data_IF_232276080575
#
_entry.id   IF_232276080575
#
_cell.length_a   1.000
_cell.length_b   1.000
_cell.length_c   1.000
_cell.angle_alpha   90.00
_cell.angle_beta   90.00
_cell.angle_gamma   90.00
#
_symmetry.space_group_name_H-M   'P 1'
#
loop_
_entity.id
_entity.type
_entity.pdbx_description
1 polymer ?
#
# COMPACT_ATOMS: atom_id res chain seq x y z
N UNK A 1 27.84 -5.49 -15.61
CA UNK A 1 26.98 -4.33 -16.31
C UNK A 1 26.19 -4.67 -15.52
N UNK A 2 25.62 -3.59 -14.12
CA UNK A 2 24.15 -3.13 -13.74
C UNK A 2 24.86 -2.94 -12.09
N UNK A 3 25.78 -1.78 -12.73
CA UNK A 3 26.19 -0.92 -11.82
C UNK A 3 24.90 0.38 -11.87
N UNK A 4 24.02 0.40 -10.96
CA UNK A 4 23.18 1.66 -10.43
C UNK A 4 22.62 1.82 -8.92
N UNK A 5 23.48 2.92 -8.67
CA UNK A 5 23.44 3.56 -7.59
C UNK A 5 23.37 3.65 -5.96
N UNK A 6 24.47 3.62 -5.24
CA UNK A 6 24.47 4.11 -4.43
C UNK A 6 24.08 5.34 -4.06
N UNK A 7 22.89 5.87 -3.97
CA UNK A 7 22.61 7.34 -4.18
C UNK A 7 21.99 7.03 -2.49
N UNK A 8 23.23 7.57 -1.55
CA UNK A 8 23.08 7.82 -0.13
C UNK A 8 22.40 9.37 0.22
N UNK A 9 21.08 9.43 -0.54
CA UNK A 9 20.25 10.45 -0.14
C UNK A 9 19.47 10.52 1.36
N UNK A 10 20.35 11.52 2.09
CA UNK A 10 20.39 11.73 2.97
C UNK A 10 19.18 11.88 3.43
N UNK A 11 18.55 11.08 4.38
CA UNK A 11 17.02 10.87 4.97
C UNK A 11 16.08 11.73 5.31
N UNK A 12 15.64 12.68 4.69
CA UNK A 12 14.71 13.45 4.94
C UNK A 12 13.61 12.22 5.44
N UNK A 13 12.83 12.35 6.71
CA UNK A 13 11.90 11.62 7.27
C UNK A 13 10.65 12.23 6.43
N UNK A 14 10.56 12.20 4.70
CA UNK A 14 9.06 12.15 4.44
C UNK A 14 7.98 10.99 4.69
N UNK A 15 6.75 11.41 4.92
CA UNK A 15 5.89 10.64 4.93
C UNK A 15 5.62 9.29 3.92
N UNK A 16 4.73 8.26 4.12
CA UNK A 16 5.41 6.84 3.63
C UNK A 16 3.88 7.41 2.46
N UNK A 17 2.82 8.04 3.11
CA UNK A 17 1.59 8.43 2.39
C UNK A 17 1.83 9.96 2.37
N UNK A 18 1.43 10.23 1.51
CA UNK A 18 1.13 11.51 0.47
C UNK A 18 -0.07 12.70 1.23
N UNK A 19 -1.07 11.86 1.58
CA UNK A 19 -2.08 12.88 2.73
C UNK A 19 -2.25 11.98 3.93
N UNK A 20 -1.57 13.33 4.35
CA UNK A 20 -2.02 13.34 5.97
C UNK A 20 -3.13 13.75 5.91
N UNK A 21 -4.21 12.58 6.84
CA UNK A 21 -5.55 12.95 7.52
C UNK A 21 -5.24 14.19 8.94
N UNK A 22 -6.12 15.03 9.21
CA UNK A 22 -5.74 15.27 10.12
C UNK A 22 -6.16 14.17 12.01
N UNK A 23 -5.76 14.53 12.87
CA UNK A 23 -5.32 13.67 13.68
C UNK A 23 -6.97 13.36 14.47
N UNK A 24 -8.13 13.80 14.39
CA UNK A 24 -9.22 13.90 14.43
C UNK A 24 -9.87 13.32 13.46
N UNK A 25 -9.79 13.11 12.34
CA UNK A 25 -10.90 12.00 11.31
C UNK A 25 -10.51 10.80 11.46
N UNK A 26 -11.66 10.29 11.61
CA UNK A 26 -11.79 8.94 11.91
C UNK A 26 -11.38 8.26 10.22
N UNK A 27 -11.09 7.46 10.03
CA UNK A 27 -10.82 6.81 8.74
C UNK A 27 -11.59 6.06 7.96
N UNK A 28 -11.84 6.11 7.16
CA UNK A 28 -13.23 5.75 6.66
C UNK A 28 -12.47 4.66 5.73
N UNK A 29 -13.06 3.32 5.55
CA UNK A 29 -13.09 2.13 4.39
C UNK A 29 -13.94 2.62 3.48
N UNK A 30 -14.09 2.80 2.00
CA UNK A 30 -14.19 2.42 1.05
C UNK A 30 -14.21 1.39 -0.30
N UNK A 31 -15.51 0.97 -0.79
CA UNK A 31 -15.22 -0.22 -1.79
C UNK A 31 -13.93 -0.24 -2.69
N UNK A 32 -13.47 -0.96 -2.69
CA UNK A 32 -12.70 -0.99 -4.13
C UNK A 32 -12.90 -0.13 -5.21
N UNK A 33 -14.53 -0.17 -5.47
CA UNK A 33 -15.19 0.06 -6.51
C UNK A 33 -14.56 1.52 -6.75
N UNK A 34 -14.45 2.62 -5.72
CA UNK A 34 -14.56 3.43 -5.67
C UNK A 34 -12.68 4.12 -5.81
N UNK A 35 -11.96 3.17 -5.74
CA UNK A 35 -10.57 3.66 -5.89
C UNK A 35 -10.05 4.05 -7.19
N UNK A 36 -10.00 5.06 -7.13
CA UNK A 36 -9.53 6.26 -8.34
C UNK A 36 -7.68 5.76 -7.82
N UNK A 37 -6.94 4.66 -8.82
CA UNK A 37 -5.58 4.61 -8.65
C UNK A 37 -5.50 5.02 -9.88
N UNK A 38 -3.61 5.29 -9.59
CA UNK A 38 -2.80 6.03 -11.33
C UNK A 38 -2.96 4.80 -12.22
N UNK A 39 -2.92 4.45 -13.26
CA UNK A 39 -2.99 3.49 -14.76
C UNK A 39 -1.67 2.86 -13.81
N UNK A 40 -0.47 3.47 -13.43
CA UNK A 40 0.73 2.75 -13.27
C UNK A 40 0.96 2.64 -11.81
N UNK A 41 1.11 1.70 -11.11
CA UNK A 41 1.20 1.51 -9.76
C UNK A 41 2.53 0.27 -9.44
N UNK A 42 3.17 0.46 -8.07
CA UNK A 42 4.43 -0.18 -7.32
C UNK A 42 3.09 -1.11 -6.25
N UNK A 43 3.42 -1.80 -5.99
CA UNK A 43 3.68 -2.80 -5.10
C UNK A 43 5.29 -3.90 -4.70
N UNK A 44 5.17 -3.95 -3.07
CA UNK A 44 6.14 -4.51 -2.62
C UNK A 44 6.28 -5.80 -2.63
N UNK A 45 6.86 -6.84 -2.98
CA UNK A 45 7.10 -8.09 -2.53
C UNK A 45 8.04 -8.86 -1.63
N UNK A 46 8.16 -10.22 -1.01
CA UNK A 46 9.64 -10.18 -0.41
C UNK A 46 9.89 -10.92 -1.71
N UNK A 47 11.20 -12.21 -1.05
CA UNK A 47 11.87 -13.21 -1.76
C UNK A 47 10.94 -14.01 -2.43
N UNK A 48 9.94 -14.68 -1.46
CA UNK A 48 9.34 -15.85 -2.03
C UNK A 48 7.99 -15.21 -3.38
N UNK A 49 8.19 -13.87 -3.51
CA UNK A 49 7.11 -13.32 -4.55
C UNK A 49 5.89 -13.35 -4.26
N UNK A 50 5.19 -13.05 -2.26
CA UNK A 50 4.67 -13.03 -1.82
C UNK A 50 4.23 -11.38 -1.36
N UNK A 51 3.18 -10.78 -1.37
CA UNK A 51 2.71 -9.57 -1.73
C UNK A 51 3.33 -9.09 0.11
N UNK A 52 3.43 -7.90 0.08
CA UNK A 52 3.70 -7.55 1.34
C UNK A 52 2.91 -6.58 2.05
N UNK A 53 2.35 -6.83 2.61
CA UNK A 53 1.00 -5.74 3.42
C UNK A 53 1.02 -6.33 4.89
N UNK A 54 0.68 -4.92 6.21
CA UNK A 54 0.80 -4.80 7.31
C UNK A 54 -0.69 -4.63 7.96
N UNK A 55 -0.37 -4.86 8.93
CA UNK A 55 -1.47 -4.82 9.73
C UNK A 55 -2.40 -3.14 9.44
N UNK A 56 -3.72 -2.67 9.61
CA UNK A 56 -3.97 -1.41 9.15
C UNK A 56 -2.73 -0.51 9.95
N UNK A 57 -3.21 -0.75 11.91
CA UNK A 57 -2.62 0.04 12.77
C UNK A 57 -1.02 0.58 12.31
N UNK A 58 -0.80 -0.05 11.98
CA UNK A 58 1.22 0.37 11.32
C UNK A 58 1.17 1.56 10.34
N UNK A 59 -0.16 1.74 10.02
CA UNK A 59 0.00 3.03 9.05
C UNK A 59 -0.75 4.19 9.65
N UNK A 60 0.37 4.99 10.98
CA UNK A 60 -0.43 5.63 11.68
C UNK A 60 -0.49 7.23 11.33
N UNK A 61 -0.19 7.52 9.81
CA UNK A 61 -0.69 8.77 9.07
C UNK A 61 -1.78 8.73 8.48
N UNK A 62 -2.40 7.36 8.56
CA UNK A 62 -4.24 7.77 8.28
C UNK A 62 -5.19 8.77 9.43
N UNK A 63 -4.76 9.08 10.20
CA UNK A 63 -6.11 9.45 11.42
C UNK A 63 -6.38 8.14 12.33
N UNK A 64 -7.62 8.38 12.56
CA UNK A 64 -8.02 7.81 14.02
C UNK A 64 -8.28 6.34 13.24
N UNK A 65 -8.21 5.07 13.42
CA UNK A 65 -8.29 4.04 12.98
C UNK A 65 -9.46 3.36 13.58
N UNK A 66 -10.54 2.99 13.20
CA UNK A 66 -11.76 2.65 14.62
C UNK A 66 -11.04 0.80 14.69
N UNK A 67 -11.02 0.44 15.98
CA UNK A 67 -10.39 -0.46 16.56
C UNK A 67 -11.06 -2.09 15.75
N UNK A 68 -12.02 -2.05 14.65
CA UNK A 68 -12.37 -3.69 14.11
C UNK A 68 -11.97 -3.55 12.82
N UNK A 69 -11.00 -2.23 12.66
CA UNK A 69 -9.76 -2.28 11.03
C UNK A 69 -8.47 -2.33 11.30
N UNK A 70 -7.96 -2.84 13.24
CA UNK A 70 -6.32 -2.30 13.17
C UNK A 70 -5.49 -3.48 12.97
N UNK A 71 -6.13 -4.79 12.63
CA UNK A 71 -5.94 -6.29 12.69
C UNK A 71 -5.96 -6.42 10.76
N UNK A 72 -6.87 -5.45 10.12
CA UNK A 72 -7.24 -5.73 8.67
C UNK A 72 -5.92 -6.34 8.02
N UNK A 73 -5.55 -7.31 6.91
CA UNK A 73 -3.96 -7.21 6.06
C UNK A 73 -3.77 -6.27 5.14
N UNK A 74 -3.72 -5.15 4.97
CA UNK A 74 -3.65 -4.36 4.46
C UNK A 74 -2.20 -4.17 3.62
N UNK A 75 -2.54 -4.18 2.29
CA UNK A 75 -1.99 -3.79 0.91
C UNK A 75 -1.77 -2.55 0.35
N UNK A 76 -0.26 -1.87 0.73
CA UNK A 76 -0.38 -0.85 0.63
C UNK A 76 0.17 -0.68 -1.15
N UNK A 77 -0.48 0.17 -2.00
CA UNK A 77 -0.13 0.77 -3.24
C UNK A 77 0.53 1.71 -3.33
N UNK A 78 1.43 1.86 -4.12
CA UNK A 78 2.35 3.40 -4.42
C UNK A 78 1.91 4.23 -5.59
N UNK A 79 1.85 4.98 -6.02
CA UNK A 79 2.27 5.86 -7.07
C UNK A 79 3.89 6.17 -7.72
N UNK A 80 4.69 6.02 -6.71
CA UNK A 80 6.08 6.50 -6.94
C UNK A 80 6.78 5.18 -6.36
N UNK A 81 8.20 4.48 -7.33
CA UNK A 81 8.86 3.82 -7.35
C UNK A 81 9.43 3.79 -5.99
N UNK A 82 10.10 5.41 -5.76
CA UNK A 82 11.06 5.57 -4.15
C UNK A 82 10.05 5.49 -3.56
N UNK A 83 9.14 5.61 -3.22
CA UNK A 83 8.09 5.71 -1.86
C UNK A 83 7.91 4.49 -1.97
N UNK A 84 7.35 3.21 -2.84
CA UNK A 84 7.90 2.16 -2.36
C UNK A 84 9.19 1.42 -2.09
N UNK A 85 10.05 1.92 -2.53
CA UNK A 85 11.24 1.50 -2.35
C UNK A 85 11.74 1.68 -0.51
N UNK A 86 11.07 2.88 -0.11
CA UNK A 86 11.57 2.96 1.33
C UNK A 86 10.63 2.51 2.40
N UNK A 87 9.04 2.33 1.63
CA UNK A 87 8.67 1.05 2.43
C UNK A 87 8.84 -0.48 2.34
N UNK A 88 9.88 -0.76 1.14
CA UNK A 88 10.51 -2.20 1.15
C UNK A 88 11.23 -2.17 1.60
N UNK A 89 11.96 -3.04 2.63
CA UNK A 89 12.83 -4.12 3.50
C UNK A 89 13.93 -4.21 2.38
N UNK A 90 15.32 -4.22 2.99
CA UNK A 90 16.63 -5.07 1.94
C UNK A 90 16.40 -6.35 1.12
N UNK A 91 15.25 -6.97 1.57
CA UNK A 91 15.45 -8.30 1.10
C UNK A 91 14.03 -8.47 0.21
N UNK A 92 12.97 -7.10 0.23
CA UNK A 92 12.21 -7.14 -0.86
C UNK A 92 12.61 -5.94 -1.85
N UNK A 93 11.44 -6.35 -3.06
CA UNK A 93 11.67 -6.35 -4.51
C UNK A 93 10.33 -5.34 -4.52
N UNK A 94 10.34 -3.88 -4.93
CA UNK A 94 9.46 -3.77 -5.76
C UNK A 94 8.92 -3.39 -7.32
N UNK A 95 7.83 -3.59 -7.54
CA UNK A 95 7.48 -4.19 -8.52
C UNK A 95 6.36 -3.49 -9.52
N UNK A 96 6.66 -2.85 -10.47
CA UNK A 96 5.95 -2.26 -11.76
C UNK A 96 4.49 -2.82 -11.85
N UNK A 97 3.33 -2.35 -11.60
CA UNK A 97 1.97 -2.91 -12.20
C UNK A 97 1.88 -1.63 -13.42
N UNK A 98 1.61 -2.12 -14.79
CA UNK A 98 1.49 -0.96 -15.65
C UNK A 98 0.20 -0.76 -15.71
N UNK A 99 -1.17 -1.39 -15.20
CA UNK A 99 -2.25 -1.26 -14.97
C UNK A 99 -2.84 -1.23 -13.81
N UNK A 100 -3.21 -0.33 -12.95
CA UNK A 100 -3.72 -0.73 -11.63
C UNK A 100 -5.31 -1.76 -11.49
N UNK A 101 -5.81 -0.99 -12.52
CA UNK A 101 -7.10 -2.31 -13.25
C UNK A 101 -6.95 -3.93 -13.06
N UNK A 102 -5.80 -4.13 -13.08
CA UNK A 102 -5.58 -5.62 -12.37
C UNK A 102 -5.88 -5.96 -11.39
N UNK A 103 -5.92 -5.11 -9.72
CA UNK A 103 -6.29 -5.39 -8.52
C UNK A 103 -7.25 -5.64 -8.71
N UNK A 104 -8.15 -4.95 -8.95
CA UNK A 104 -9.73 -5.29 -9.01
C UNK A 104 -10.04 -6.46 -9.63
N UNK A 105 -9.31 -6.74 -11.06
CA UNK A 105 -9.49 -8.56 -11.08
C UNK A 105 -8.79 -9.48 -10.51
N UNK A 106 -7.98 -8.88 -9.55
CA UNK A 106 -6.81 -9.76 -8.73
C UNK A 106 -7.32 -9.78 -7.40
N UNK A 107 -8.61 -9.22 -7.58
CA UNK A 107 -9.54 -9.25 -6.09
C UNK A 107 -9.59 -10.98 -5.06
N UNK A 108 -10.38 -11.95 -6.07
CA UNK A 108 -10.41 -12.94 -5.46
C UNK A 108 -9.09 -13.48 -4.35
N UNK A 109 -7.91 -13.25 -5.45
CA UNK A 109 -6.40 -14.08 -5.43
C UNK A 109 -6.15 -13.24 -4.11
N UNK A 110 -6.32 -11.91 -3.80
CA UNK A 110 -5.75 -11.16 -3.43
C UNK A 110 -6.43 -11.30 -1.72
N UNK A 111 -7.93 -11.64 -1.57
CA UNK A 111 -8.47 -12.47 -0.63
C UNK A 111 -8.62 -13.76 0.06
N UNK A 112 -8.03 -14.42 -0.96
CA UNK A 112 -7.59 -15.85 -1.13
C UNK A 112 -6.45 -16.31 -0.12
N UNK A 113 -5.45 -14.88 0.05
CA UNK A 113 -4.45 -14.63 0.56
C UNK A 113 -4.28 -14.08 1.87
N UNK A 114 -5.91 -13.83 2.28
CA UNK A 114 -6.26 -12.85 3.27
C UNK A 114 -6.03 -11.66 3.48
N UNK A 115 -5.36 -10.96 2.26
CA UNK A 115 -5.35 -9.36 2.09
C UNK A 115 -7.22 -9.23 1.78
N UNK A 116 -7.39 -8.08 3.22
CA UNK A 116 -8.51 -7.38 3.63
C UNK A 116 -8.44 -6.13 3.15
N UNK A 117 -7.58 -5.21 3.12
CA UNK A 117 -7.48 -3.98 3.35
C UNK A 117 -6.64 -3.55 1.64
N UNK A 118 -6.85 -2.18 0.90
CA UNK A 118 -5.85 -1.66 0.15
C UNK A 118 -5.83 -0.82 0.53
N UNK A 119 -4.58 0.01 0.57
CA UNK A 119 -3.98 1.23 0.97
C UNK A 119 -3.69 2.23 -0.38
N UNK A 120 -3.97 3.50 -0.65
CA UNK A 120 -3.46 4.03 -1.59
C UNK A 120 -3.81 5.37 -1.25
N UNK A 121 -3.17 6.13 -1.41
CA UNK A 121 -2.84 8.00 -0.73
C UNK A 121 -4.09 8.14 -0.03
N UNK A 122 -3.27 7.65 1.20
CA UNK A 122 -4.21 8.09 2.53
C UNK A 122 -5.50 7.46 2.90
N UNK A 123 -6.00 6.60 1.71
CA UNK A 123 -7.12 6.14 1.64
C UNK A 123 -7.73 4.78 2.16
N UNK A 124 -8.02 4.07 2.48
CA UNK A 124 -8.15 2.52 2.50
C UNK A 124 -9.77 2.15 1.25
N UNK A 125 -9.42 0.61 1.06
CA UNK A 125 -10.55 0.49 0.43
C UNK A 125 -10.33 -1.35 0.68
N UNK A 126 -11.71 -1.43 0.76
CA UNK A 126 -12.12 -2.84 1.15
C UNK A 126 -12.53 -4.21 -0.12
N UNK A 127 -11.74 -4.66 0.02
CA UNK A 127 -11.49 -5.85 -0.98
C UNK A 127 -12.04 -7.41 -0.70
N UNK A 128 -13.42 -6.92 0.24
CA UNK A 128 -14.09 -7.66 1.16
C UNK A 128 -15.38 -7.32 0.32
N UNK A 129 -16.67 -8.49 -0.57
CA UNK A 129 -17.80 -8.05 -0.88
C UNK A 129 -18.57 -7.71 0.48
N UNK A 130 -19.81 -6.17 0.14
CA UNK A 130 -20.00 -5.70 1.33
C UNK A 130 -21.47 -6.89 1.53
#
# INVERSE_FOLDING_TARGET
DDEDDEDDDLYEEQPILRRRLPANAIVQVLPLSEAILPRTCYLVIDRAAELITRPLREFGDLGQIPSQEFQQRTLPVFDNHRVARRFSSKRDRVIKVPDSRMLQKARPHLQAKGITRLLFDGRVYSLSSI
#
